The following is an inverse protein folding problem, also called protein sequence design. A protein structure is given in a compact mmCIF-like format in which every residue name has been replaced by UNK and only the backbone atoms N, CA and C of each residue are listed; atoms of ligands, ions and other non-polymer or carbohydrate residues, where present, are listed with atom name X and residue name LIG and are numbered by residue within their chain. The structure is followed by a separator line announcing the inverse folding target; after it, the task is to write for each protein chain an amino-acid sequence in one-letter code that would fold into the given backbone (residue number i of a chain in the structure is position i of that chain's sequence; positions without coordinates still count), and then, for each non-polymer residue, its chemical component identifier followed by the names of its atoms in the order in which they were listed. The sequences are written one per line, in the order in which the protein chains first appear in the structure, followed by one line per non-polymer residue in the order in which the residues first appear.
data_IF_362687750041
#
_entry.id   IF_362687750041
#
_cell.length_a   1.000
_cell.length_b   1.000
_cell.length_c   1.000
_cell.angle_alpha   90.00
_cell.angle_beta   90.00
_cell.angle_gamma   90.00
#
_symmetry.space_group_name_H-M   'P 1'
#
loop_
_entity.id
_entity.type
_entity.pdbx_description
1 polymer ?
#
# COMPACT_ATOMS: atom_id res chain seq x y z
N UNK A 1 26.74 6.90 -3.45
CA UNK A 1 27.25 6.50 -2.45
C UNK A 1 26.96 6.09 -0.86
N UNK A 2 26.08 6.70 -0.24
CA UNK A 2 25.43 5.73 0.71
C UNK A 2 24.46 4.69 0.90
N UNK A 3 23.77 4.68 -0.43
CA UNK A 3 22.96 3.23 -1.19
C UNK A 3 23.88 1.98 -1.24
N UNK A 4 25.25 2.49 -1.13
CA UNK A 4 26.46 1.18 -1.37
C UNK A 4 26.94 1.12 0.10
N UNK A 5 26.94 1.63 1.19
CA UNK A 5 27.64 1.36 2.41
C UNK A 5 27.23 0.40 2.85
N UNK A 6 26.25 -0.47 3.11
CA UNK A 6 26.31 -2.10 3.69
C UNK A 6 25.89 -2.56 2.99
N UNK A 7 26.20 -3.21 1.73
CA UNK A 7 26.64 -4.05 0.74
C UNK A 7 28.07 -4.59 1.20
N UNK A 8 28.26 -6.03 0.75
CA UNK A 8 29.53 -6.31 1.00
C UNK A 8 30.08 -6.22 -0.32
N UNK A 9 31.27 -6.76 -0.85
CA UNK A 9 32.12 -7.04 -2.17
C UNK A 9 31.24 -7.71 -3.23
N UNK A 10 30.48 -8.53 -2.94
CA UNK A 10 29.54 -9.19 -3.59
C UNK A 10 28.24 -8.24 -3.83
N UNK A 11 28.12 -7.83 -3.19
CA UNK A 11 26.58 -6.60 -3.64
C UNK A 11 25.66 -7.57 -2.58
N UNK A 12 25.71 -7.72 -1.24
CA UNK A 12 24.95 -8.30 -0.60
C UNK A 12 25.17 -7.57 0.75
N UNK A 13 23.77 -7.49 1.45
CA UNK A 13 23.50 -6.57 2.83
C UNK A 13 24.99 -7.28 4.26
N UNK A 14 25.38 -6.35 4.59
CA UNK A 14 25.65 -7.04 5.46
C UNK A 14 24.50 -7.38 7.20
N UNK A 15 24.87 -8.04 7.68
CA UNK A 15 24.46 -8.82 8.56
C UNK A 15 24.41 -7.57 9.78
N UNK A 16 23.22 -6.71 11.01
CA UNK A 16 23.24 -6.37 11.84
C UNK A 16 22.87 -4.70 10.73
N UNK A 17 22.65 -4.81 9.78
CA UNK A 17 22.45 -3.88 8.79
C UNK A 17 20.94 -3.27 9.46
N UNK A 18 20.90 -1.71 9.81
CA UNK A 18 19.87 -1.00 9.95
C UNK A 18 18.90 -0.90 8.41
N UNK A 19 17.97 -1.62 7.57
CA UNK A 19 17.28 -1.37 6.52
C UNK A 19 16.08 -0.24 6.75
N UNK A 20 15.33 -0.11 5.62
CA UNK A 20 14.20 1.00 5.36
C UNK A 20 14.06 0.60 3.59
N UNK A 21 12.64 1.02 3.72
CA UNK A 21 11.74 0.99 2.50
C UNK A 21 12.72 1.67 1.54
N UNK A 22 13.15 0.59 0.38
CA UNK A 22 13.78 1.01 -0.51
C UNK A 22 15.38 0.90 -0.83
N UNK A 23 15.82 0.62 0.08
CA UNK A 23 17.13 0.00 0.37
C UNK A 23 17.54 -0.98 0.01
N UNK A 24 19.04 -1.40 -0.57
CA UNK A 24 19.25 -2.91 -1.14
C UNK A 24 19.44 -3.86 -0.62
N UNK A 25 18.62 -4.96 -0.65
CA UNK A 25 19.32 -5.80 -0.18
C UNK A 25 20.57 -6.95 -0.70
N UNK A 26 20.13 -7.09 -1.95
CA UNK A 26 20.95 -7.89 -2.85
C UNK A 26 21.42 -7.27 -3.80
N UNK A 27 22.14 -6.38 -4.76
CA UNK A 27 22.65 -6.09 -5.79
C UNK A 27 22.58 -7.15 -7.16
N UNK A 28 21.82 -7.10 -8.25
CA UNK A 28 21.26 -7.83 -9.24
C UNK A 28 21.43 -7.18 -10.77
N UNK A 29 22.45 -7.42 -11.23
CA UNK A 29 22.55 -7.02 -12.96
C UNK A 29 22.05 -7.75 -13.67
N UNK A 30 21.01 -7.44 -14.59
CA UNK A 30 20.67 -8.20 -15.57
C UNK A 30 20.72 -7.38 -16.78
N UNK A 31 21.39 -8.12 -17.96
CA UNK A 31 21.59 -7.60 -19.59
C UNK A 31 20.03 -6.97 -19.72
N UNK A 32 20.17 -5.51 -20.40
CA UNK A 32 19.37 -4.93 -21.12
C UNK A 32 18.84 -5.70 -22.87
N UNK A 33 17.72 -6.12 -22.77
CA UNK A 33 17.30 -6.90 -24.23
C UNK A 33 18.00 -5.81 -25.34
N UNK A 34 17.93 -6.50 -26.80
CA UNK A 34 17.93 -5.68 -27.64
C UNK A 34 17.13 -4.83 -28.15
N UNK A 35 16.97 -3.51 -27.53
CA UNK A 35 16.12 -2.52 -27.66
C UNK A 35 17.50 -1.34 -28.15
N UNK A 36 16.74 -1.05 -29.97
CA UNK A 36 17.55 -0.03 -30.25
C UNK A 36 17.51 1.45 -29.24
N UNK A 37 18.55 2.32 -28.77
CA UNK A 37 17.59 3.66 -27.79
C UNK A 37 17.51 4.38 -28.83
N UNK A 38 16.10 5.11 -28.19
CA UNK A 38 15.30 6.27 -28.74
C UNK A 38 16.18 7.56 -29.53
N UNK A 39 15.95 7.96 -30.66
CA UNK A 39 16.63 9.37 -31.18
C UNK A 39 17.06 10.04 -30.07
N UNK A 40 15.72 10.39 -29.22
CA UNK A 40 16.40 11.22 -27.55
C UNK A 40 17.25 10.78 -26.40
N UNK A 41 17.36 9.24 -26.43
CA UNK A 41 18.14 9.02 -25.60
C UNK A 41 19.63 9.16 -25.87
N UNK A 42 19.42 8.79 -27.61
CA UNK A 42 20.91 8.81 -28.30
C UNK A 42 21.65 10.14 -27.84
N UNK A 43 20.40 11.64 -28.00
CA UNK A 43 20.98 12.46 -28.69
C UNK A 43 21.27 13.20 -26.49
N UNK A 44 20.65 12.76 -25.75
CA UNK A 44 20.63 12.99 -24.32
C UNK A 44 22.25 12.32 -23.91
N UNK A 45 22.37 10.75 -24.22
CA UNK A 45 23.92 10.44 -24.20
C UNK A 45 25.22 11.07 -24.76
N UNK A 46 24.86 11.73 -26.59
CA UNK A 46 25.62 12.39 -26.88
C UNK A 46 25.61 13.49 -26.04
N UNK A 47 25.09 14.45 -25.18
CA UNK A 47 25.26 15.60 -24.79
C UNK A 47 26.15 15.30 -23.35
N UNK A 48 25.67 14.84 -22.49
CA UNK A 48 26.09 13.97 -21.67
C UNK A 48 27.60 13.08 -21.47
N UNK A 49 27.86 13.10 -22.61
CA UNK A 49 28.98 11.70 -22.49
C UNK A 49 28.87 10.58 -21.63
N UNK A 50 28.10 10.23 -21.49
CA UNK A 50 27.39 9.24 -20.72
C UNK A 50 27.71 7.75 -21.69
N UNK A 51 28.61 6.74 -21.51
CA UNK A 51 28.55 5.87 -21.93
C UNK A 51 27.28 4.80 -22.00
N UNK A 52 27.12 3.81 -23.51
CA UNK A 52 25.92 3.13 -23.27
C UNK A 52 26.22 1.96 -21.86
N UNK A 53 25.51 1.91 -20.94
CA UNK A 53 25.54 0.66 -19.76
C UNK A 53 24.31 -0.53 -20.39
N UNK A 54 24.99 -1.38 -21.11
CA UNK A 54 24.57 -2.88 -21.79
C UNK A 54 23.84 -3.52 -20.06
N UNK A 55 23.76 -3.13 -19.01
CA UNK A 55 23.33 -3.78 -17.87
C UNK A 55 22.34 -2.72 -17.23
N UNK A 56 21.11 -3.63 -17.26
CA UNK A 56 19.89 -2.51 -16.01
C UNK A 56 20.41 -3.39 -14.52
N UNK A 57 19.80 -2.02 -13.32
CA UNK A 57 19.73 -2.51 -12.11
C UNK A 57 18.61 -3.43 -12.03
N UNK A 58 18.58 -4.43 -11.44
CA UNK A 58 17.49 -5.14 -11.11
C UNK A 58 17.58 -5.60 -9.69
N UNK A 59 18.08 -5.20 -8.72
CA UNK A 59 18.70 -5.51 -7.44
C UNK A 59 17.06 -5.51 -6.18
N UNK A 60 17.20 -6.11 -5.69
CA UNK A 60 16.62 -6.79 -4.64
C UNK A 60 16.49 -5.46 -3.69
N UNK A 61 15.09 -5.41 -3.32
CA UNK A 61 14.96 -3.87 -2.74
C UNK A 61 13.90 -4.28 -1.39
N UNK A 62 14.35 -3.57 -0.38
CA UNK A 62 13.12 -3.69 0.95
C UNK A 62 11.84 -2.89 0.30
N UNK A 63 10.64 -3.81 0.66
CA UNK A 63 9.51 -3.35 -0.11
C UNK A 63 8.96 -2.13 1.09
N UNK A 64 7.94 -1.67 -0.01
CA UNK A 64 7.13 -0.42 0.98
C UNK A 64 6.64 -0.67 1.95
N UNK A 65 6.95 0.25 2.95
CA UNK A 65 6.19 -0.16 4.37
C UNK A 65 6.69 -1.18 5.12
N UNK A 66 7.85 -1.97 5.00
CA UNK A 66 8.98 -2.82 5.75
C UNK A 66 10.27 -2.28 6.17
N UNK A 67 10.60 -2.29 7.33
CA UNK A 67 11.96 -1.86 7.99
C UNK A 67 12.38 -2.67 9.11
N UNK A 68 13.61 -3.30 9.28
CA UNK A 68 14.24 -3.87 10.59
C UNK A 68 15.50 -3.90 10.66
N UNK A 69 16.35 -4.95 11.21
CA UNK A 69 17.72 -5.54 11.18
C UNK A 69 18.00 -6.84 10.20
N UNK A 70 18.56 -6.74 9.40
CA UNK A 70 19.17 -8.11 8.99
C UNK A 70 19.79 -9.12 9.94
N UNK A 71 19.48 -10.25 10.19
CA UNK A 71 19.70 -11.13 11.29
C UNK A 71 20.53 -12.27 10.77
N UNK A 72 20.35 -12.60 9.58
CA UNK A 72 20.98 -13.53 9.09
C UNK A 72 20.72 -13.62 7.30
N UNK A 73 21.98 -14.40 6.67
CA UNK A 73 22.02 -14.42 5.32
C UNK A 73 22.43 -15.39 4.98
N UNK A 74 21.20 -16.28 3.92
CA UNK A 74 22.19 -17.70 3.54
C UNK A 74 22.36 -17.38 1.89
N UNK A 75 23.04 -18.02 1.47
CA UNK A 75 23.70 -17.94 0.07
C UNK A 75 23.51 -19.36 -0.43
N UNK A 76 22.74 -19.66 -1.43
CA UNK A 76 23.42 -21.09 -2.22
C UNK A 76 23.95 -21.01 -3.13
N UNK A 77 24.48 -21.64 -3.60
CA UNK A 77 25.00 -21.72 -4.74
C UNK A 77 25.68 -23.30 -5.72
N UNK A 78 25.01 -22.81 -6.87
CA UNK A 78 24.86 -24.36 -7.83
C UNK A 78 26.00 -25.02 -7.84
N UNK A 79 27.06 -24.13 -8.07
CA UNK A 79 28.57 -24.51 -8.08
C UNK A 79 29.24 -24.78 -6.82
N UNK A 80 28.90 -24.86 -5.82
CA UNK A 80 28.97 -25.65 -4.66
C UNK A 80 28.61 -27.11 -3.62
N UNK A 81 27.36 -27.24 -5.14
CA UNK A 81 26.43 -28.35 -4.99
C UNK A 81 25.31 -28.20 -4.22
N UNK A 82 24.30 -27.24 -4.00
CA UNK A 82 23.37 -27.03 -3.48
C UNK A 82 22.34 -27.27 -4.76
N UNK A 83 21.34 -27.99 -4.55
CA UNK A 83 20.15 -28.05 -4.90
C UNK A 83 18.99 -26.37 -5.50
N UNK A 84 19.19 -25.79 -6.37
CA UNK A 84 18.71 -24.93 -7.27
C UNK A 84 18.02 -25.26 -8.36
N UNK A 85 16.63 -24.66 -8.35
CA UNK A 85 15.60 -24.59 -9.55
C UNK A 85 16.55 -24.60 -11.09
N UNK A 86 16.29 -25.41 -11.83
CA UNK A 86 17.06 -24.91 -13.35
C UNK A 86 16.68 -23.60 -13.99
N UNK A 87 18.33 -22.84 -14.20
CA UNK A 87 18.05 -21.98 -14.31
C UNK A 87 18.97 -20.57 -13.68
N UNK A 88 18.49 -21.03 -12.26
CA UNK A 88 19.30 -20.52 -11.09
C UNK A 88 20.29 -20.54 -10.77
N UNK A 89 21.70 -19.75 -10.66
CA UNK A 89 22.78 -19.75 -10.45
C UNK A 89 23.53 -19.90 -8.80
N UNK A 90 22.78 -18.50 -8.60
CA UNK A 90 22.87 -18.13 -6.72
C UNK A 90 21.50 -17.67 -6.40
N UNK A 91 21.43 -17.71 -5.07
CA UNK A 91 20.26 -17.87 -4.30
C UNK A 91 20.29 -17.44 -3.03
N UNK A 92 19.99 -16.45 -3.06
CA UNK A 92 20.42 -15.64 -1.83
C UNK A 92 19.15 -15.05 -0.86
N UNK A 93 19.16 -15.65 0.30
CA UNK A 93 17.69 -15.30 1.51
C UNK A 93 18.17 -14.24 2.56
N UNK A 94 17.65 -13.19 2.58
CA UNK A 94 18.06 -12.22 3.62
C UNK A 94 16.85 -12.47 4.62
N UNK A 95 17.10 -12.24 5.97
CA UNK A 95 16.13 -12.31 6.65
C UNK A 95 16.10 -11.34 7.49
N UNK A 96 14.99 -10.57 7.87
CA UNK A 96 14.88 -9.05 8.24
C UNK A 96 14.20 -9.25 9.20
N UNK A 97 14.48 -9.18 10.57
CA UNK A 97 13.41 -8.86 12.10
C UNK A 97 13.56 -7.70 12.30
N UNK A 98 12.12 -7.66 12.72
CA UNK A 98 11.92 -6.08 13.50
C UNK A 98 10.98 -5.96 14.65
N UNK A 99 11.16 -5.36 15.62
CA UNK A 99 10.37 -5.24 17.01
C UNK A 99 9.54 -4.40 16.68
N UNK A 100 7.79 -5.12 17.02
CA UNK A 100 6.77 -4.25 16.65
C UNK A 100 6.35 -3.68 18.14
N UNK A 101 6.24 -2.73 18.52
CA UNK A 101 5.65 -2.29 19.34
C UNK A 101 4.15 -2.34 19.36
N UNK A 102 2.97 -1.96 20.66
CA UNK A 102 1.54 -1.97 20.15
C UNK A 102 1.44 -0.63 19.79
N UNK A 103 0.77 -0.19 18.79
CA UNK A 103 0.39 1.12 17.89
C UNK A 103 -0.82 1.10 18.73
N UNK A 104 -1.49 2.04 18.00
CA UNK A 104 -3.13 2.67 17.57
C UNK A 104 -3.17 2.08 16.01
N UNK A 105 -4.27 1.40 15.94
CA UNK A 105 -4.87 0.45 14.96
C UNK A 105 -4.49 -0.97 15.11
N UNK A 106 -3.44 -1.15 16.34
CA UNK A 106 -3.81 -2.60 16.24
C UNK A 106 -4.41 -3.43 17.12
N UNK A 107 -4.91 -5.00 17.12
CA UNK A 107 -6.12 -5.25 17.22
C UNK A 107 -5.40 -6.25 18.78
N UNK A 108 -6.49 -6.43 19.34
CA UNK A 108 -6.58 -6.67 20.93
C UNK A 108 -7.29 -7.45 20.99
N UNK A 109 -7.34 -8.95 22.15
CA UNK A 109 -8.85 -9.73 22.30
C UNK A 109 -8.30 -10.08 23.92
N UNK A 110 -9.51 -10.06 24.34
CA UNK A 110 -9.35 -11.01 25.79
C UNK A 110 -9.45 -12.37 25.31
N UNK A 111 -9.92 -13.58 26.51
CA UNK A 111 -10.12 -15.21 26.40
C UNK A 111 -11.33 -15.41 25.76
N UNK A 112 -12.22 -14.14 26.29
CA UNK A 112 -14.03 -14.18 26.40
C UNK A 112 -14.48 -13.82 25.08
N UNK A 113 -13.58 -13.58 23.65
CA UNK A 113 -13.77 -12.90 22.56
C UNK A 113 -14.45 -11.74 22.44
N UNK A 114 -13.95 -11.33 23.70
CA UNK A 114 -13.86 -9.35 23.36
C UNK A 114 -12.78 -9.27 22.59
N UNK A 115 -13.30 -8.27 21.53
CA UNK A 115 -12.18 -7.94 20.54
C UNK A 115 -12.00 -6.54 20.59
N UNK A 116 -11.40 -5.69 20.16
CA UNK A 116 -11.17 -4.54 19.89
C UNK A 116 -9.41 -4.14 18.88
N UNK A 117 -9.76 -2.95 18.58
CA UNK A 117 -8.77 -1.80 18.19
C UNK A 117 -8.24 -0.89 19.01
N UNK A 118 -6.90 -1.05 19.43
CA UNK A 118 -6.36 -0.18 20.09
C UNK A 118 -6.80 1.55 19.67
N UNK A 119 -8.03 2.27 20.02
CA UNK A 119 -7.77 3.79 19.54
C UNK A 119 -6.99 4.84 20.15
N UNK A 120 -6.39 5.03 21.51
CA UNK A 120 -5.71 5.88 21.93
C UNK A 120 -4.67 5.68 22.87
N UNK A 121 -3.55 6.34 23.14
CA UNK A 121 -2.61 5.62 23.87
C UNK A 121 -2.25 6.71 24.52
N UNK A 122 -2.89 6.79 25.79
CA UNK A 122 -3.01 8.09 26.83
C UNK A 122 -1.29 8.11 27.88
N UNK A 123 -1.00 8.89 28.21
CA UNK A 123 -0.36 9.30 29.36
C UNK A 123 -0.56 8.90 30.34
N UNK A 124 0.35 7.95 31.21
CA UNK A 124 -0.19 7.70 32.69
C UNK A 124 -0.48 8.41 33.55
N UNK A 125 0.15 9.73 33.81
CA UNK A 125 -0.88 10.50 34.10
C UNK A 125 -2.50 11.09 33.94
N UNK A 126 -2.95 10.76 32.64
CA UNK A 126 -4.32 11.17 31.94
C UNK A 126 -5.12 10.13 32.54
N UNK A 127 -4.43 9.19 32.40
CA UNK A 127 -5.34 7.40 32.91
C UNK A 127 -5.92 7.40 34.49
N UNK A 128 -7.27 7.23 34.24
CA UNK A 128 -7.88 6.59 35.58
C UNK A 128 -7.08 5.95 36.57
N UNK A 129 -7.11 6.24 38.09
CA UNK A 129 -6.13 5.45 39.29
C UNK A 129 -6.91 5.02 40.08
N UNK A 130 -6.38 4.32 41.11
CA UNK A 130 -7.10 3.91 42.22
C UNK A 130 -6.71 4.85 43.17
N UNK A 131 -7.62 4.66 44.38
CA UNK A 131 -6.84 5.15 45.94
C UNK A 131 -5.49 5.16 45.88
N UNK A 132 -4.86 4.06 45.80
CA UNK A 132 -3.45 3.98 46.01
C UNK A 132 -2.61 4.96 45.40
N UNK A 133 -2.82 5.46 44.00
CA UNK A 133 -2.27 5.88 43.31
C UNK A 133 -2.04 5.28 41.77
N UNK A 134 -2.05 3.70 41.89
CA UNK A 134 -2.00 3.02 40.47
C UNK A 134 -2.91 3.44 39.05
N UNK A 135 -2.23 3.73 38.40
CA UNK A 135 -3.75 4.21 37.18
C UNK A 135 -3.67 2.86 36.67
N UNK A 136 -4.95 2.36 35.62
CA UNK A 136 -5.17 1.51 35.13
C UNK A 136 -4.23 1.35 33.68
N UNK A 137 -4.09 -0.08 33.42
CA UNK A 137 -3.55 -0.23 32.10
C UNK A 137 -4.60 -0.07 30.42
N UNK A 138 -5.52 -0.17 30.93
CA UNK A 138 -6.68 -0.70 29.85
C UNK A 138 -8.06 -0.26 30.19
N UNK A 139 -8.81 0.58 29.69
CA UNK A 139 -10.22 0.93 29.91
C UNK A 139 -10.79 0.51 28.44
N UNK A 140 -12.04 -1.00 29.08
CA UNK A 140 -12.77 -1.51 28.05
C UNK A 140 -14.14 -0.85 28.37
N UNK A 141 -14.89 -0.86 27.22
CA UNK A 141 -16.27 -0.32 27.30
C UNK A 141 -17.46 -1.46 27.77
N UNK A 142 -18.07 -1.48 28.90
CA UNK A 142 -19.02 -1.90 29.08
C UNK A 142 -20.49 -2.32 28.34
N UNK A 143 -20.62 -1.60 27.32
CA UNK A 143 -21.82 -1.77 26.38
C UNK A 143 -21.97 -2.78 25.68
N UNK A 144 -20.49 -3.90 25.79
CA UNK A 144 -19.63 -4.79 24.43
C UNK A 144 -20.14 -6.24 25.32
N UNK A 145 -20.38 -5.90 26.77
CA UNK A 145 -20.78 -6.96 27.64
C UNK A 145 -22.46 -7.82 27.51
N UNK A 146 -23.15 -6.76 27.99
CA UNK A 146 -24.70 -7.21 27.76
C UNK A 146 -24.69 -7.98 26.53
N UNK A 147 -24.73 -6.74 25.05
CA UNK A 147 -25.44 -7.51 24.35
C UNK A 147 -24.95 -9.58 23.41
N UNK A 148 -22.81 -9.37 24.13
CA UNK A 148 -22.43 -10.56 23.78
C UNK A 148 -22.72 -11.98 24.75
N UNK A 149 -23.46 -11.32 25.91
CA UNK A 149 -23.58 -12.56 27.11
C UNK A 149 -22.77 -13.11 27.41
N UNK A 150 -21.28 -12.66 27.36
CA UNK A 150 -19.45 -13.10 27.69
C UNK A 150 -19.35 -12.53 29.14
N UNK A 151 -20.48 -13.00 30.28
CA UNK A 151 -20.31 -12.55 31.42
C UNK A 151 -19.01 -13.15 32.19
N UNK A 152 -19.07 -13.98 31.73
CA UNK A 152 -17.09 -15.09 32.10
C UNK A 152 -16.23 -13.63 32.01
N UNK A 153 -15.61 -12.85 31.46
CA UNK A 153 -14.74 -11.62 31.48
C UNK A 153 -14.70 -11.32 32.74
N UNK A 154 -16.28 -10.94 33.04
CA UNK A 154 -16.31 -10.00 34.77
C UNK A 154 -15.62 -10.44 35.87
N UNK A 155 -16.05 -11.99 35.37
CA UNK A 155 -16.05 -12.89 36.60
C UNK A 155 -14.14 -13.49 36.86
N UNK A 156 -13.48 -13.20 35.64
CA UNK A 156 -12.17 -13.53 35.10
C UNK A 156 -11.27 -12.02 36.09
N UNK A 157 -12.16 -10.65 35.80
CA UNK A 157 -11.86 -9.47 36.40
C UNK A 157 -11.92 -9.51 38.00
N UNK A 158 -13.02 -9.94 38.14
CA UNK A 158 -13.26 -9.68 39.69
C UNK A 158 -12.14 -10.94 40.59
N UNK A 159 -12.45 -12.12 40.13
CA UNK A 159 -11.08 -13.20 40.40
C UNK A 159 -9.84 -12.71 40.50
N UNK A 160 -9.33 -12.47 39.24
CA UNK A 160 -7.82 -11.98 39.11
C UNK A 160 -7.33 -10.62 40.07
N UNK A 161 -8.45 -9.56 40.60
CA UNK A 161 -8.33 -8.99 41.42
C UNK A 161 -7.82 -8.87 42.98
N UNK A 162 -8.61 -9.93 43.26
CA UNK A 162 -8.80 -10.66 44.27
C UNK A 162 -7.30 -11.90 44.60
N UNK A 163 -7.18 -12.47 43.59
CA UNK A 163 -6.02 -13.01 43.07
C UNK A 163 -4.32 -12.58 43.69
N UNK A 164 -4.33 -11.17 42.63
CA UNK A 164 -3.33 -10.26 42.99
C UNK A 164 -3.50 -9.81 43.90
N UNK A 165 -4.46 -9.29 45.16
CA UNK A 165 -4.16 -9.28 46.41
C UNK A 165 -3.37 -10.06 46.93
N UNK A 166 -4.06 -11.22 46.87
CA UNK A 166 -3.54 -12.09 47.77
C UNK A 166 -2.04 -13.37 47.36
N UNK A 167 -1.61 -12.55 46.63
CA UNK A 167 -0.75 -13.55 46.04
C UNK A 167 -1.25 -14.47 45.13
N UNK A 168 -2.13 -15.16 44.63
CA UNK A 168 -2.56 -16.69 44.40
C UNK A 168 -2.40 -16.29 42.70
N UNK A 169 -1.73 -17.43 42.41
CA UNK A 169 -2.41 -18.11 41.05
C UNK A 169 -3.43 -18.76 40.69
N UNK A 170 -4.10 -18.57 40.44
CA UNK A 170 -5.60 -19.47 40.21
C UNK A 170 -5.85 -20.61 38.89
N UNK A 171 -6.24 -21.24 39.22
CA UNK A 171 -6.53 -22.41 37.97
C UNK A 171 -8.02 -22.75 38.17
N UNK A 172 -8.49 -22.25 37.02
CA UNK A 172 -10.20 -22.49 37.02
C UNK A 172 -10.14 -23.57 35.62
N UNK A 173 -10.79 -25.10 36.38
CA UNK A 173 -10.92 -25.92 35.37
C UNK A 173 -12.33 -25.41 34.79
N UNK A 174 -12.33 -26.19 33.17
CA UNK A 174 -13.73 -25.62 32.09
C UNK A 174 -15.15 -26.43 32.92
N UNK A 175 -16.13 -25.86 32.98
CA UNK A 175 -17.50 -26.19 33.31
C UNK A 175 -17.58 -26.99 34.78
N UNK A 176 -15.76 -26.95 35.92
CA UNK A 176 -16.17 -27.75 37.14
C UNK A 176 -15.30 -26.69 37.60
N UNK A 177 -15.71 -25.30 38.19
CA UNK A 177 -14.56 -24.39 38.14
C UNK A 177 -15.14 -23.80 39.44
N UNK A 178 -14.53 -22.77 39.73
CA UNK A 178 -14.91 -21.32 40.78
C UNK A 178 -16.67 -21.04 40.08
N UNK A 179 -17.24 -21.35 41.10
CA UNK A 179 -18.46 -20.04 41.27
C UNK A 179 -18.40 -18.83 41.29
N UNK A 180 -20.06 -18.19 41.02
CA UNK A 180 -20.45 -16.62 41.82
C UNK A 180 -19.42 -16.58 43.25
N UNK A 181 -20.35 -17.64 43.95
CA UNK A 181 -20.38 -17.42 45.39
C UNK A 181 -18.73 -17.56 45.67
N UNK A 182 -17.46 -18.47 45.08
CA UNK A 182 -16.32 -18.58 45.76
C UNK A 182 -15.59 -17.42 44.60
N UNK A 183 -15.86 -16.13 44.12
CA UNK A 183 -15.41 -15.50 43.95
C UNK A 183 -15.83 -14.08 44.49
N UNK A 184 -17.01 -14.06 45.17
CA UNK A 184 -17.22 -13.46 46.34
C UNK A 184 -16.68 -13.40 47.56
N UNK A 185 -16.59 -14.54 47.60
CA UNK A 185 -15.67 -15.05 48.69
C UNK A 185 -14.32 -14.75 48.89
N UNK A 186 -13.47 -14.72 47.66
CA UNK A 186 -12.10 -14.29 47.27
C UNK A 186 -12.29 -12.98 47.30
N UNK A 187 -13.27 -12.37 47.02
CA UNK A 187 -13.12 -10.95 47.27
C UNK A 187 -13.20 -10.43 48.93
N UNK A 188 -13.85 -10.84 49.72
CA UNK A 188 -13.81 -10.48 50.82
C UNK A 188 -12.75 -10.99 51.81
N UNK A 189 -12.38 -12.05 51.15
CA UNK A 189 -10.97 -12.75 51.60
C UNK A 189 -9.54 -11.44 51.27
N UNK A 190 -9.37 -10.72 50.20
CA UNK A 190 -8.77 -9.90 49.65
C UNK A 190 -9.25 -8.39 50.88
N UNK A 191 -9.99 -8.33 51.19
CA UNK A 191 -10.65 -6.95 52.15
C UNK A 191 -11.23 -5.99 50.49
N UNK A 192 -12.21 -6.57 49.90
CA UNK A 192 -12.14 -5.81 48.88
C UNK A 192 -14.22 -5.68 48.69
N UNK A 193 -14.68 -4.97 47.93
CA UNK A 193 -16.25 -4.82 47.94
C UNK A 193 -16.17 -6.24 47.34
N UNK A 194 -17.84 -6.49 47.76
CA UNK A 194 -18.52 -7.97 47.48
C UNK A 194 -18.98 -7.82 45.63
N UNK A 195 -19.27 -6.44 45.05
CA UNK A 195 -19.33 -5.90 43.72
C UNK A 195 -18.31 -6.38 42.91
N UNK A 196 -16.83 -6.41 43.40
CA UNK A 196 -16.03 -5.92 42.83
C UNK A 196 -15.35 -4.62 42.25
N UNK A 197 -16.71 -3.77 42.55
CA UNK A 197 -16.28 -2.33 42.51
C UNK A 197 -15.61 -1.45 43.31
N UNK A 198 -14.80 -0.59 42.46
CA UNK A 198 -14.07 0.42 43.79
C UNK A 198 -14.03 2.31 43.30
N UNK A 199 -13.79 3.31 43.82
CA UNK A 199 -14.13 4.60 43.45
C UNK A 199 -12.31 4.54 42.88
N UNK A 200 -12.32 4.98 41.66
CA UNK A 200 -11.92 5.69 40.57
C UNK A 200 -11.75 7.24 40.23
N UNK A 201 -10.11 7.69 40.23
CA UNK A 201 -10.07 9.23 40.17
C UNK A 201 -9.62 9.48 38.51
N UNK A 202 -10.35 10.68 38.01
CA UNK A 202 -10.13 11.13 36.76
C UNK A 202 -8.03 11.50 37.04
N UNK A 203 -7.37 10.77 35.95
CA UNK A 203 -6.19 11.47 36.31
C UNK A 203 -5.97 12.95 35.59
N UNK A 204 -7.03 13.81 34.90
CA UNK A 204 -7.04 14.97 34.47
C UNK A 204 -7.34 15.70 35.34
N UNK A 205 -7.93 15.85 36.51
CA UNK A 205 -9.11 16.53 36.93
C UNK A 205 -8.38 16.10 38.45
N UNK A 206 -8.40 15.30 38.86
CA UNK A 206 -7.85 14.58 40.28
C UNK A 206 -9.52 14.50 40.97
N UNK A 207 -10.56 14.45 40.50
CA UNK A 207 -12.05 14.31 41.00
C UNK A 207 -12.24 12.78 41.17
N UNK A 208 -13.15 12.44 41.80
CA UNK A 208 -13.77 10.87 41.87
C UNK A 208 -14.78 11.02 41.03
N UNK A 209 -14.74 9.23 39.88
CA UNK A 209 -15.47 9.47 39.17
C UNK A 209 -17.20 9.38 40.01
N UNK A 210 -18.21 9.89 39.62
CA UNK A 210 -19.88 9.60 40.55
C UNK A 210 -20.16 8.45 40.29
N UNK A 211 -19.88 7.18 39.79
CA UNK A 211 -19.74 6.10 39.99
C UNK A 211 -18.99 4.99 40.35
N UNK A 212 -18.87 4.05 41.35
CA UNK A 212 -17.85 3.25 41.71
C UNK A 212 -17.85 2.11 39.85
N UNK A 213 -16.36 1.81 39.91
CA UNK A 213 -16.31 1.49 38.24
C UNK A 213 -15.28 -0.49 38.51
N UNK A 214 -15.97 -1.31 37.85
CA UNK A 214 -15.27 -2.62 37.96
C UNK A 214 -13.42 -2.74 37.88
N UNK A 215 -12.70 -3.09 38.61
CA UNK A 215 -11.59 -2.67 38.00
C UNK A 215 -10.88 -4.80 38.37
N UNK A 216 -10.33 -4.69 37.66
CA UNK A 216 -9.60 -5.64 38.01
C UNK A 216 -8.58 -6.56 36.97
N UNK A 217 -8.11 -7.75 37.11
CA UNK A 217 -7.09 -8.22 36.29
C UNK A 217 -7.77 -9.03 34.94
N UNK A 218 -7.24 -8.83 33.70
CA UNK A 218 -7.56 -10.11 32.67
C UNK A 218 -6.59 -10.16 32.35
N UNK A 219 -6.58 -11.33 31.82
CA UNK A 219 -5.88 -11.39 30.28
C UNK A 219 -5.89 -11.30 29.07
N UNK A 220 -5.49 -10.22 28.75
CA UNK A 220 -5.38 -9.55 26.99
C UNK A 220 -4.07 -10.06 26.36
N UNK A 221 -4.53 -10.29 24.73
CA UNK A 221 -3.58 -10.67 23.72
C UNK A 221 -3.50 -9.82 22.69
N UNK A 222 -2.58 -9.49 22.30
CA UNK A 222 -2.43 -9.08 20.92
C UNK A 222 -2.07 -10.03 20.01
N UNK A 223 -3.57 -9.80 18.90
CA UNK A 223 -3.27 -10.36 17.77
C UNK A 223 -2.24 -10.15 16.32
N UNK A 224 -2.42 -11.24 16.05
CA UNK A 224 -1.59 -10.69 14.40
C UNK A 224 -2.56 -10.35 13.47
N UNK A 225 -3.26 -9.11 13.81
CA UNK A 225 -4.18 -8.28 12.80
C UNK A 225 -3.26 -6.74 13.31
N UNK A 226 -2.11 -6.60 12.67
CA UNK A 226 -1.27 -5.35 12.62
C UNK A 226 -1.82 -4.51 11.66
N UNK A 227 -1.88 -2.78 11.87
CA UNK A 227 -1.94 -1.94 11.36
C UNK A 227 -0.91 -1.74 10.36
N UNK A 228 0.09 -2.03 10.28
CA UNK A 228 1.67 -1.51 9.32
C UNK A 228 1.25 -2.28 8.59
N UNK A 229 0.85 -3.82 8.46
CA UNK A 229 0.56 -4.88 7.58
C UNK A 229 -0.79 -4.23 6.74
N UNK A 230 -1.55 -3.55 7.36
CA UNK A 230 -2.92 -3.24 6.21
C UNK A 230 -2.81 -1.75 5.80
N UNK A 231 -2.20 -1.13 6.07
CA UNK A 231 -2.14 0.04 5.48
C UNK A 231 -1.74 -0.09 3.97
N UNK A 232 -2.35 0.58 2.96
CA UNK A 232 -2.08 0.68 1.88
C UNK A 232 -2.42 2.12 0.94
N UNK A 233 -1.77 2.34 0.45
CA UNK A 233 -1.52 3.48 -1.05
C UNK A 233 -1.15 3.27 -1.80
N UNK A 234 -1.59 4.30 -3.04
CA UNK A 234 -1.42 3.55 -4.68
C UNK A 234 -1.64 5.28 -4.80
N UNK A 235 -0.55 5.48 -5.62
CA UNK A 235 -0.53 6.71 -7.00
C UNK A 235 -0.73 5.93 -8.33
N UNK A 236 0.02 5.66 -8.40
CA UNK A 236 0.24 4.86 -9.65
C UNK A 236 0.76 3.36 -9.23
N UNK A 237 0.51 2.82 -10.46
CA UNK A 237 1.38 1.43 -10.07
C UNK A 237 1.25 -0.09 -11.56
N UNK A 238 1.67 -1.08 -11.33
CA UNK A 238 1.44 -1.95 -12.38
C UNK A 238 0.32 -2.25 -12.91
N UNK A 239 0.03 -2.31 -14.05
CA UNK A 239 -1.61 -2.71 -14.88
C UNK A 239 -1.05 -4.12 -15.32
N UNK A 240 -2.05 -5.03 -15.23
CA UNK A 240 -2.94 -6.10 -16.34
C UNK A 240 -2.54 -5.88 -17.49
N UNK A 241 -2.23 -6.85 -18.26
CA UNK A 241 -1.49 -7.17 -19.71
C UNK A 241 -3.05 -6.71 -20.75
N UNK A 242 -4.05 -7.76 -20.27
CA UNK A 242 -4.91 -7.48 -20.89
C UNK A 242 -6.25 -6.67 -20.90
N UNK A 243 -6.51 -6.46 -19.41
CA UNK A 243 -7.34 -5.35 -19.19
C UNK A 243 -6.95 -3.84 -19.14
N UNK A 244 -5.68 -3.74 -19.26
CA UNK A 244 -5.44 -2.41 -18.86
C UNK A 244 -5.63 -1.51 -17.30
N UNK A 245 -5.94 -2.84 -16.88
CA UNK A 245 -6.52 -2.07 -15.12
C UNK A 245 -5.88 -2.35 -13.78
N UNK A 246 -5.24 -1.50 -12.76
CA UNK A 246 -4.50 -1.62 -12.20
C UNK A 246 -4.62 -3.27 -11.21
N UNK A 247 -3.28 -3.57 -11.06
CA UNK A 247 -4.01 -5.20 -10.26
C UNK A 247 -3.97 -5.12 -9.33
N UNK A 248 -4.68 -6.10 -8.54
CA UNK A 248 -5.06 -6.44 -7.19
C UNK A 248 -3.93 -6.41 -6.41
N UNK A 249 -4.20 -5.95 -4.83
CA UNK A 249 -3.07 -6.74 -3.69
C UNK A 249 -2.11 -5.55 -3.44
N UNK A 250 -1.81 -5.82 -2.34
CA UNK A 250 -0.42 -4.71 -1.46
C UNK A 250 0.66 -5.26 -2.36
N UNK A 251 1.24 -6.45 -2.16
CA UNK A 251 2.51 -6.97 -2.59
C UNK A 251 3.01 -6.33 -4.23
N UNK A 252 1.74 -6.05 -4.71
CA UNK A 252 2.05 -5.80 -6.71
C UNK A 252 2.19 -4.23 -6.38
N UNK A 253 1.61 -3.73 -5.19
CA UNK A 253 1.11 -2.09 -5.72
C UNK A 253 -0.09 -2.06 -5.94
N UNK A 254 -1.04 -2.85 -6.05
CA UNK A 254 -2.15 -3.16 -6.41
C UNK A 254 -3.39 -2.21 -6.44
N UNK A 255 -4.17 -1.64 -7.34
CA UNK A 255 -5.62 -0.53 -6.78
C UNK A 255 -6.50 -1.47 -5.94
N UNK A 256 -7.30 -0.60 -4.96
CA UNK A 256 -8.53 -0.93 -4.41
C UNK A 256 -9.57 -1.13 -5.77
N UNK A 257 -10.67 -2.53 -5.17
CA UNK A 257 -11.45 -2.47 -6.20
C UNK A 257 -12.55 -2.00 -6.21
N UNK A 258 -13.06 -1.25 -7.10
CA UNK A 258 -14.20 -0.39 -6.97
C UNK A 258 -15.36 -1.11 -7.60
N UNK A 259 -16.44 -1.57 -6.72
CA UNK A 259 -17.30 -2.17 -6.98
C UNK A 259 -18.48 -2.10 -7.30
N UNK A 260 -19.27 -3.10 -8.16
CA UNK A 260 -20.95 -2.86 -8.91
C UNK A 260 -21.31 -2.08 -7.50
N UNK A 261 -21.50 -2.39 -6.35
CA UNK A 261 -22.57 -1.57 -5.15
C UNK A 261 -21.61 0.23 -4.51
N UNK A 262 -20.54 0.25 -4.87
CA UNK A 262 -19.84 1.82 -5.01
C UNK A 262 -20.15 2.60 -5.85
N UNK A 263 -20.13 2.14 -7.32
CA UNK A 263 -20.86 2.29 -8.13
C UNK A 263 -22.56 2.70 -8.39
N UNK A 264 -22.58 2.05 -8.30
CA UNK A 264 -24.46 2.43 -7.30
C UNK A 264 -24.69 3.55 -6.30
N UNK A 265 -23.38 3.93 -4.99
CA UNK A 265 -23.65 4.45 -4.41
C UNK A 265 -23.16 6.25 -5.16
N UNK A 266 -22.21 6.20 -6.34
CA UNK A 266 -21.85 6.93 -6.74
C UNK A 266 -23.23 7.56 -7.69
N UNK A 267 -23.85 6.75 -8.49
CA UNK A 267 -24.92 7.36 -9.44
C UNK A 267 -26.16 7.49 -8.21
N UNK A 268 -26.64 6.96 -7.22
CA UNK A 268 -27.43 7.42 -6.29
C UNK A 268 -27.24 9.14 -5.80
N UNK A 269 -25.91 9.42 -5.85
CA UNK A 269 -25.52 10.75 -5.53
C UNK A 269 -25.49 11.78 -6.52
N UNK A 270 -25.99 11.12 -8.09
CA UNK A 270 -25.64 11.88 -8.93
C UNK A 270 -24.31 12.50 -9.43
N UNK A 271 -23.19 11.99 -8.73
CA UNK A 271 -21.97 12.33 -8.72
C UNK A 271 -21.26 11.56 -10.35
N UNK A 272 -21.61 12.19 -11.34
CA UNK A 272 -21.07 11.36 -12.77
C UNK A 272 -20.02 11.91 -13.13
N UNK A 273 -19.42 12.83 -13.02
CA UNK A 273 -17.87 12.98 -12.99
C UNK A 273 -16.79 12.40 -12.27
N UNK A 274 -17.35 12.11 -10.96
CA UNK A 274 -16.17 11.00 -10.11
C UNK A 274 -16.67 10.02 -10.54
N UNK A 275 -17.52 9.35 -10.98
CA UNK A 275 -17.89 8.53 -11.25
C UNK A 275 -17.24 7.80 -12.75
N UNK A 276 -17.19 8.92 -13.79
CA UNK A 276 -16.34 8.60 -14.99
C UNK A 276 -14.81 8.42 -15.00
N UNK A 277 -14.89 9.40 -14.10
CA UNK A 277 -13.07 9.43 -13.42
C UNK A 277 -12.49 7.98 -12.74
N UNK A 278 -13.42 7.50 -11.91
CA UNK A 278 -13.20 6.30 -11.49
C UNK A 278 -13.14 4.90 -12.44
N UNK A 279 -14.35 5.16 -13.59
CA UNK A 279 -14.11 3.57 -14.77
C UNK A 279 -13.33 4.38 -15.36
N UNK A 280 -12.84 5.35 -15.58
CA UNK A 280 -11.76 5.80 -17.07
C UNK A 280 -10.33 5.85 -16.03
N UNK A 281 -9.85 7.14 -16.43
CA UNK A 281 -8.38 7.49 -16.43
C UNK A 281 -7.94 7.30 -14.86
N UNK A 282 -9.05 6.64 -13.74
CA UNK A 282 -8.19 6.13 -12.41
C UNK A 282 -7.71 4.58 -13.09
N UNK A 283 -8.36 3.69 -14.15
CA UNK A 283 -8.60 2.51 -14.55
C UNK A 283 -7.92 1.91 -15.70
N UNK A 284 -8.36 2.16 -16.72
CA UNK A 284 -8.17 1.25 -17.78
C UNK A 284 -8.02 2.14 -18.88
N UNK A 285 -8.45 3.61 -18.86
CA UNK A 285 -7.79 4.61 -20.18
C UNK A 285 -6.57 4.70 -20.15
N UNK A 286 -5.90 3.95 -20.99
CA UNK A 286 -4.32 4.19 -21.09
C UNK A 286 -3.97 5.65 -21.61
N UNK A 287 -4.63 5.99 -22.29
CA UNK A 287 -4.31 7.62 -22.92
C UNK A 287 -4.29 8.65 -22.23
N UNK A 288 -5.57 8.65 -21.49
CA UNK A 288 -6.70 9.70 -20.13
C UNK A 288 -5.54 9.17 -19.21
N UNK A 289 -5.18 8.54 -18.62
CA UNK A 289 -4.34 8.09 -17.61
C UNK A 289 -2.82 9.15 -17.46
N UNK A 290 -2.41 8.65 -18.57
CA UNK A 290 -1.24 9.57 -19.15
C UNK A 290 -1.18 10.61 -19.06
N UNK A 291 -1.90 11.78 -19.51
CA UNK A 291 -2.33 12.62 -19.78
C UNK A 291 -2.75 13.22 -18.74
N UNK A 292 -3.71 12.62 -18.03
CA UNK A 292 -4.12 12.77 -16.55
C UNK A 292 -2.90 13.31 -15.51
N UNK A 293 -1.87 12.26 -15.48
CA UNK A 293 -0.73 12.28 -14.45
C UNK A 293 0.07 13.30 -14.70
N UNK A 294 0.47 13.82 -16.61
CA UNK A 294 1.10 14.93 -16.93
C UNK A 294 0.26 16.20 -16.32
N UNK A 295 -0.91 16.56 -16.87
CA UNK A 295 -1.77 17.58 -16.22
C UNK A 295 -1.71 17.84 -14.73
N UNK A 296 -1.84 16.87 -13.67
CA UNK A 296 -1.59 16.93 -12.01
C UNK A 296 -0.34 17.50 -12.25
N UNK A 297 0.78 17.05 -12.51
CA UNK A 297 2.07 17.73 -12.47
C UNK A 297 2.55 18.70 -13.20
N UNK A 298 1.46 19.62 -13.93
CA UNK A 298 1.92 20.96 -14.37
C UNK A 298 0.67 21.83 -13.79
N UNK A 299 0.16 20.76 -13.26
CA UNK A 299 -1.30 22.05 -12.67
C UNK A 299 -2.05 22.26 -13.50
N UNK A 300 -2.45 21.82 -14.33
CA UNK A 300 -2.78 21.79 -15.60
C UNK A 300 -4.61 21.02 -15.13
N UNK A 301 -5.77 21.39 -16.23
CA UNK A 301 -7.35 21.02 -15.81
C UNK A 301 -6.96 19.11 -16.27
N UNK A 302 -7.62 17.96 -15.85
CA UNK A 302 -7.54 17.26 -16.14
C UNK A 302 -8.77 16.97 -17.92
N UNK A 303 -7.94 16.41 -18.54
CA UNK A 303 -8.41 16.25 -19.97
C UNK A 303 -9.97 15.53 -19.85
N UNK A 304 -10.42 15.30 -20.97
CA UNK A 304 -11.84 14.40 -20.91
C UNK A 304 -11.63 13.19 -21.16
N UNK A 305 -11.84 12.71 -20.31
CA UNK A 305 -12.10 10.73 -20.53
C UNK A 305 -12.11 10.04 -21.93
N UNK A 306 -11.40 9.36 -22.06
CA UNK A 306 -11.53 8.44 -23.52
C UNK A 306 -12.11 7.37 -23.16
N UNK A 307 -12.36 6.15 -24.18
CA UNK A 307 -13.33 5.14 -24.65
C UNK A 307 -12.13 4.20 -23.47
N UNK A 308 -12.37 3.43 -22.31
CA UNK A 308 -11.65 2.62 -21.31
C UNK A 308 -11.50 1.15 -21.90
N UNK A 309 -10.47 0.81 -22.05
CA UNK A 309 -9.75 -0.46 -22.38
C UNK A 309 -10.56 -1.93 -22.04
N UNK A 310 -11.54 -1.91 -21.25
CA UNK A 310 -12.12 -3.13 -21.56
C UNK A 310 -13.50 -3.26 -22.01
N UNK A 311 -13.99 -2.10 -22.46
CA UNK A 311 -15.41 -1.67 -23.56
C UNK A 311 -14.39 -2.33 -24.89
N UNK A 312 -13.11 -1.74 -25.18
CA UNK A 312 -12.34 -2.62 -26.55
C UNK A 312 -12.11 -4.04 -26.42
N UNK A 313 -11.40 -4.35 -25.11
CA UNK A 313 -11.43 -6.01 -25.11
C UNK A 313 -12.64 -6.56 -25.21
N UNK A 314 -14.11 -6.01 -24.53
CA UNK A 314 -15.53 -6.98 -24.60
C UNK A 314 -15.61 -7.00 -26.26
N UNK A 315 -15.69 -5.49 -27.09
CA UNK A 315 -15.60 -5.54 -28.62
C UNK A 315 -14.95 -6.81 -29.06
N UNK A 316 -13.89 -6.85 -29.18
CA UNK A 316 -12.92 -8.01 -29.77
C UNK A 316 -13.53 -9.02 -29.33
N UNK A 317 -13.47 -9.35 -27.86
CA UNK A 317 -13.94 -10.20 -27.98
C UNK A 317 -15.38 -11.07 -28.26
N UNK A 318 -16.59 -9.84 -28.64
CA UNK A 318 -17.53 -10.21 -29.26
C UNK A 318 -17.44 -10.49 -30.30
N UNK A 319 -16.42 -9.65 -31.56
CA UNK A 319 -16.09 -9.99 -32.86
C UNK A 319 -15.41 -11.63 -33.05
N UNK A 320 -15.02 -11.86 -31.78
CA UNK A 320 -14.07 -13.55 -31.97
C UNK A 320 -15.32 -14.55 -32.26
N UNK A 321 -16.61 -14.03 -31.49
CA UNK A 321 -18.05 -15.06 -31.66
C UNK A 321 -18.52 -14.96 -33.16
N UNK A 322 -18.39 -14.50 -34.15
CA UNK A 322 -18.90 -13.51 -34.98
C UNK A 322 -19.97 -12.94 -34.69
N UNK A 323 -20.10 -12.19 -33.52
CA UNK A 323 -20.80 -10.97 -33.51
C UNK A 323 -20.56 -10.19 -33.77
N UNK A 324 -20.79 -9.34 -35.19
CA UNK A 324 -20.56 -8.04 -35.48
C UNK A 324 -21.32 -6.68 -34.33
N UNK A 325 -20.52 -6.08 -34.03
CA UNK A 325 -20.18 -4.96 -32.62
C UNK A 325 -19.67 -3.44 -33.57
N UNK A 326 -20.34 -2.56 -34.04
CA UNK A 326 -20.33 -1.63 -34.14
C UNK A 326 -20.73 -0.39 -33.69
N UNK A 327 -20.37 1.04 -33.24
CA UNK A 327 -20.58 2.31 -32.65
C UNK A 327 -20.66 3.09 -33.81
N UNK A 328 -22.23 3.61 -33.05
CA UNK A 328 -22.55 4.79 -34.43
C UNK A 328 -23.00 6.05 -33.86
N UNK A 329 -23.08 6.82 -34.21
CA UNK A 329 -23.70 8.04 -33.89
C UNK A 329 -24.29 8.19 -35.29
N UNK A 330 -26.06 8.65 -34.58
CA UNK A 330 -26.86 9.56 -35.85
C UNK A 330 -26.52 9.15 -37.74
N UNK A 331 -26.68 7.11 -37.40
CA UNK A 331 -25.88 6.46 -39.07
C UNK A 331 -24.09 6.80 -39.41
N UNK A 332 -23.42 7.58 -38.67
CA UNK A 332 -22.10 7.46 -38.82
C UNK A 332 -21.93 6.63 -38.13
N UNK A 333 -20.42 5.52 -39.05
CA UNK A 333 -20.03 4.64 -37.90
C UNK A 333 -19.08 5.36 -37.61
N UNK A 334 -18.57 4.83 -36.24
CA UNK A 334 -17.18 5.71 -34.97
C UNK A 334 -16.50 4.47 -35.40
N UNK A 335 -15.59 4.94 -36.00
CA UNK A 335 -13.90 4.13 -35.91
C UNK A 335 -13.27 4.04 -34.24
N UNK A 336 -13.54 2.90 -33.87
CA UNK A 336 -12.84 2.77 -32.22
C UNK A 336 -11.42 2.59 -32.91
N UNK A 337 -10.80 3.85 -32.99
CA UNK A 337 -9.21 3.61 -32.59
C UNK A 337 -8.77 2.85 -32.09
N UNK A 338 -7.62 2.06 -32.55
CA UNK A 338 -6.74 1.09 -31.42
C UNK A 338 -5.84 2.06 -30.95
N UNK A 339 -5.65 1.72 -29.53
CA UNK A 339 -5.20 2.11 -28.58
C UNK A 339 -3.59 1.34 -29.15
N UNK A 340 -3.10 1.62 -29.87
CA UNK A 340 -1.93 1.45 -30.35
C UNK A 340 -0.63 1.87 -30.08
N UNK A 341 -0.49 1.96 -28.51
CA UNK A 341 0.86 2.77 -27.74
C UNK A 341 1.69 1.76 -28.54
N UNK A 342 2.60 2.28 -29.67
CA UNK A 342 3.83 2.37 -30.51
C UNK A 342 4.44 2.69 -29.66
N UNK A 343 5.61 2.35 -29.55
CA UNK A 343 6.64 3.42 -29.28
C UNK A 343 7.03 4.31 -30.96
N UNK A 344 6.24 4.63 -31.50
CA UNK A 344 6.26 5.17 -32.41
C UNK A 344 5.38 6.65 -32.05
N UNK A 345 6.03 7.63 -31.14
CA UNK A 345 6.05 8.99 -31.80
C UNK A 345 6.14 9.53 -32.69
N UNK A 346 5.73 8.74 -33.97
CA UNK A 346 5.92 9.49 -35.41
C UNK A 346 4.60 10.10 -35.52
N UNK A 347 3.98 11.00 -35.19
CA UNK A 347 2.99 11.78 -35.84
C UNK A 347 2.39 12.76 -34.63
N UNK A 348 3.38 13.86 -34.54
CA UNK A 348 2.36 14.74 -34.04
C UNK A 348 1.51 15.34 -35.62
N UNK A 349 0.13 15.75 -35.23
CA UNK A 349 -0.52 16.10 -35.98
C UNK A 349 -0.54 17.30 -36.61
N UNK A 350 -1.09 17.71 -37.53
CA UNK A 350 -0.64 18.95 -38.62
C UNK A 350 -1.53 19.95 -37.19
N UNK A 351 -2.38 19.75 -36.75
CA UNK A 351 -2.88 20.40 -35.48
C UNK A 351 -2.40 20.59 -34.40
N UNK A 352 -1.18 19.76 -33.64
CA UNK A 352 -0.62 20.13 -32.54
C UNK A 352 0.69 20.66 -32.98
N UNK A 353 1.25 21.07 -34.06
CA UNK A 353 2.15 21.32 -34.62
C UNK A 353 2.05 23.14 -34.83
N UNK A 354 0.39 23.49 -35.29
CA UNK A 354 0.09 24.56 -35.19
C UNK A 354 -0.18 25.05 -33.81
N UNK A 355 -0.83 24.18 -32.46
CA UNK A 355 -1.01 24.63 -31.63
C UNK A 355 0.08 25.29 -30.94
N UNK A 356 1.37 24.51 -31.28
CA UNK A 356 2.68 25.18 -30.72
C UNK A 356 3.27 25.90 -30.97
N UNK A 357 3.34 25.88 -31.99
CA UNK A 357 4.21 27.24 -32.93
C UNK A 357 3.27 28.25 -33.46
N UNK A 358 2.20 28.35 -33.53
CA UNK A 358 1.68 29.26 -33.68
C UNK A 358 1.12 28.96 -35.25
N UNK A 359 0.59 29.97 -36.46
CA UNK A 359 0.70 30.06 -37.85
C UNK A 359 1.90 30.60 -38.27
N UNK A 360 3.20 29.93 -37.66
CA UNK A 360 4.29 30.26 -38.18
C UNK A 360 4.72 30.30 -40.06
N UNK A 361 4.55 31.13 -40.78
CA UNK A 361 4.87 31.02 -41.78
C UNK A 361 6.09 31.00 -42.40
N UNK A 362 6.74 30.48 -43.83
CA UNK A 362 7.22 29.44 -43.89
C UNK A 362 8.89 30.90 -43.84
N UNK A 363 8.49 32.28 -43.67
CA UNK A 363 9.31 33.40 -44.18
C UNK A 363 10.39 33.59 -42.97
N UNK A 364 9.08 33.28 -41.57
CA UNK A 364 9.38 33.73 -39.99
C UNK A 364 10.50 32.93 -39.67
N UNK A 365 10.64 31.34 -40.22
CA UNK A 365 11.64 30.46 -39.81
C UNK A 365 13.10 30.50 -40.85
N UNK A 366 12.99 31.02 -41.79
CA UNK A 366 14.16 31.97 -42.45
C UNK A 366 14.66 32.72 -42.02
N UNK A 367 14.02 33.79 -41.42
CA UNK A 367 14.26 35.24 -40.35
C UNK A 367 15.48 34.85 -38.86
N UNK A 368 14.54 33.02 -38.57
CA UNK A 368 15.31 33.09 -37.25
C UNK A 368 16.27 32.15 -37.54
N UNK A 369 16.68 31.97 -38.79
CA UNK A 369 18.32 31.09 -39.37
C UNK A 369 17.91 29.74 -39.63
N UNK A 370 16.60 29.46 -39.35
CA UNK A 370 16.33 27.99 -40.27
C UNK A 370 16.35 27.89 -41.59
N UNK A 371 17.64 26.87 -42.10
CA UNK A 371 17.13 26.48 -43.83
C UNK A 371 16.71 24.79 -43.68
N UNK A 372 15.31 25.40 -44.66
CA UNK A 372 15.14 23.56 -44.77
C UNK A 372 16.08 23.01 -46.09
N UNK A 373 15.99 21.79 -45.71
CA UNK A 373 16.69 20.94 -46.63
C UNK A 373 16.60 19.11 -45.80
N UNK A 374 17.15 18.34 -46.89
CA UNK A 374 16.80 17.00 -46.40
C UNK A 374 18.49 16.44 -45.53
N UNK A 375 18.16 16.33 -43.91
CA UNK A 375 19.80 15.83 -43.72
C UNK A 375 20.06 14.49 -43.99
N UNK A 376 21.26 14.43 -44.45
CA UNK A 376 22.23 13.37 -44.77
C UNK A 376 22.38 12.86 -43.54
N UNK A 377 23.07 11.14 -43.67
CA UNK A 377 23.61 10.28 -42.80
C UNK A 377 24.65 11.18 -42.06
N UNK A 378 25.68 11.62 -42.43
CA UNK A 378 26.84 12.47 -41.99
C UNK A 378 27.02 13.74 -41.67
N UNK A 379 25.02 14.22 -41.22
CA UNK A 379 24.98 15.33 -40.84
C UNK A 379 24.65 16.20 -41.68
N UNK A 380 25.42 16.86 -42.62
CA UNK A 380 25.18 17.33 -43.76
C UNK A 380 23.79 17.67 -44.77
N UNK A 381 23.44 18.93 -44.92
CA UNK A 381 21.84 19.12 -45.17
C UNK A 381 22.56 19.69 -46.89
N UNK A 382 21.58 18.81 -47.85
CA UNK A 382 22.08 18.85 -49.49
C UNK A 382 21.07 20.16 -49.79
N UNK A 383 21.93 21.62 -50.19
CA UNK A 383 20.56 22.54 -50.53
C UNK A 383 19.88 22.85 -51.64
N UNK A 384 19.81 21.48 -52.47
CA UNK A 384 19.34 21.52 -53.98
C UNK A 384 17.95 20.77 -53.87
N UNK A 385 17.35 20.17 -52.57
CA UNK A 385 16.29 19.66 -52.67
C UNK A 385 15.50 19.94 -51.36
#
# INVERSE_FOLDING_TARGET
DEALSNLDEEGIIRIGAEVQAGDILVGKISPKGETELTPEERLYRSIFGEKVREVRDTSTKVPHGEAGVVVAINVFDRDNGDELKHGVNKLVRVYVAQKRKISVGDKMAGRHGNKGVVSLILPQEDMPYMEDGTPLDIVLNPLGVPSRMNIGQLLEVHLGLAANKLGWKVAVPVFDGANENDVVEALKEAGLSEDGKMVLYDGRTGEPFENKITVGIMYYMKLNHLIDDKIHARSIGPYSLVTQQPLGGKAQFGGQRFGEMEVWALEAYGASYTLQEMLTVKSDDIIGRTKTYEAIVKGQNIPEPGVPEAFRVLVKELQSLALDVQISSSEEEIELEESIVTDETSDISREQMEELFGESTAEGLVEAGFMAGILQQDGTLDPDE
#
